data_IF_050080902570
#
_entry.id   IF_050080902570
#
_cell.length_a   1.000
_cell.length_b   1.000
_cell.length_c   1.000
_cell.angle_alpha   90.00
_cell.angle_beta   90.00
_cell.angle_gamma   90.00
#
_symmetry.space_group_name_H-M   'P 1'
#
loop_
_entity.id
_entity.type
_entity.pdbx_description
1 polymer ?
#
# COMPACT_ATOMS: atom_id res chain seq x y z
N UNK A 1 13.39 2.89 -25.00
CA UNK A 1 13.49 2.49 -23.80
C UNK A 1 12.40 2.66 -22.93
N UNK A 2 11.18 1.77 -22.56
CA UNK A 2 10.64 1.63 -21.72
C UNK A 2 10.19 2.06 -20.40
N UNK A 3 10.20 3.46 -20.13
CA UNK A 3 10.15 3.89 -18.56
C UNK A 3 8.86 3.12 -18.47
N UNK A 4 8.39 2.03 -18.07
CA UNK A 4 6.84 1.21 -17.68
C UNK A 4 6.82 2.04 -16.28
N UNK A 5 6.19 3.19 -16.06
CA UNK A 5 5.47 3.59 -14.52
C UNK A 5 4.73 2.50 -14.22
N UNK A 6 5.34 1.40 -13.42
CA UNK A 6 4.77 -0.13 -12.85
C UNK A 6 4.17 0.86 -11.59
N UNK A 7 2.72 1.29 -11.63
CA UNK A 7 1.74 1.68 -10.14
C UNK A 7 2.33 0.90 -9.51
N UNK A 8 3.14 1.60 -8.24
CA UNK A 8 2.77 0.70 -7.02
C UNK A 8 1.63 1.02 -6.62
N UNK A 9 1.14 0.05 -5.33
CA UNK A 9 0.11 -0.28 -5.24
C UNK A 9 0.19 -0.89 -3.46
N UNK A 10 -0.24 -0.25 -2.85
CA UNK A 10 -0.14 -1.28 -1.42
C UNK A 10 -1.51 -2.17 -1.58
N UNK A 11 -1.62 -3.47 -1.33
CA UNK A 11 -2.55 -3.91 -0.70
C UNK A 11 -2.45 -4.59 0.87
N UNK A 12 -3.30 -3.78 1.60
CA UNK A 12 -3.72 -4.03 3.13
C UNK A 12 -4.49 -5.32 3.50
N UNK A 13 -4.01 -6.21 3.65
CA UNK A 13 -4.67 -7.96 3.39
C UNK A 13 -4.08 -8.83 5.02
N UNK A 14 -5.09 -9.60 5.42
CA UNK A 14 -4.29 -10.52 6.22
C UNK A 14 -3.35 -11.74 5.07
N UNK A 15 -2.72 -11.83 5.84
CA UNK A 15 -1.16 -12.94 5.46
C UNK A 15 -1.96 -14.32 5.17
N UNK A 16 -2.55 -14.18 3.65
CA UNK A 16 -3.57 -15.16 3.07
C UNK A 16 -3.12 -15.88 2.14
N UNK A 17 -3.63 -17.30 1.93
CA UNK A 17 -3.47 -17.23 0.43
C UNK A 17 -4.10 -16.69 -0.65
N UNK A 18 -5.17 -16.23 -0.27
CA UNK A 18 -6.25 -15.15 -1.11
C UNK A 18 -5.99 -13.66 -1.49
N UNK A 19 -4.88 -13.24 -0.48
CA UNK A 19 -3.63 -12.45 -0.35
C UNK A 19 -3.08 -12.21 -1.75
N UNK A 20 -1.98 -13.39 -1.61
CA UNK A 20 -0.81 -14.01 -3.03
C UNK A 20 -1.78 -13.71 -4.03
N UNK A 21 -2.95 -14.73 -3.83
CA UNK A 21 -3.17 -14.92 -5.73
C UNK A 21 -4.02 -13.41 -6.41
N UNK A 22 -4.20 -12.59 -5.14
CA UNK A 22 -5.28 -11.05 -5.71
C UNK A 22 -3.47 -10.13 -6.09
N UNK A 23 -2.51 -10.61 -5.20
CA UNK A 23 -1.42 -9.93 -6.15
C UNK A 23 -0.73 -10.40 -6.95
N UNK A 24 -0.96 -11.70 -7.40
CA UNK A 24 -0.43 -12.39 -8.58
C UNK A 24 -0.84 -11.47 -9.52
N UNK A 25 -2.66 -11.94 -9.89
CA UNK A 25 -3.26 -11.38 -10.94
C UNK A 25 -2.94 -9.88 -11.18
N UNK A 26 -2.68 -9.22 -10.05
CA UNK A 26 -2.24 -7.91 -10.24
C UNK A 26 -1.08 -7.68 -11.00
N UNK A 27 -0.35 -7.99 -10.51
CA UNK A 27 1.30 -8.27 -10.93
C UNK A 27 1.54 -8.58 -12.54
N UNK A 28 0.72 -9.86 -12.50
CA UNK A 28 0.96 -10.49 -14.32
C UNK A 28 -0.32 -9.82 -15.22
N UNK A 29 -1.44 -9.84 -14.66
CA UNK A 29 -2.76 -9.29 -15.95
C UNK A 29 -2.56 -7.85 -16.06
N UNK A 30 -1.89 -7.05 -15.23
CA UNK A 30 -2.40 -5.45 -14.64
C UNK A 30 -0.80 -4.72 -14.77
N UNK A 31 0.23 -5.31 -14.75
CA UNK A 31 1.72 -4.72 -14.90
C UNK A 31 1.63 -4.25 -13.68
N UNK A 32 1.17 -4.56 -12.49
CA UNK A 32 0.97 -3.04 -11.32
C UNK A 32 2.16 -3.54 -10.09
N UNK A 33 2.79 -3.45 -9.51
CA UNK A 33 3.52 -3.55 -8.20
C UNK A 33 2.82 -3.53 -7.23
N UNK A 34 2.75 -4.48 -6.48
CA UNK A 34 1.95 -4.79 -5.43
C UNK A 34 2.67 -4.94 -3.62
N UNK A 35 2.72 -4.16 -2.72
CA UNK A 35 3.17 -4.19 -1.93
C UNK A 35 2.10 -4.95 -0.78
N UNK A 36 2.41 -6.09 -0.60
CA UNK A 36 1.57 -6.79 0.67
C UNK A 36 1.71 -6.69 1.97
N UNK A 37 0.79 -6.14 2.32
CA UNK A 37 1.19 -5.63 3.94
C UNK A 37 -0.05 -5.59 5.11
N UNK A 38 0.38 -6.54 6.03
CA UNK A 38 -0.63 -6.97 7.37
C UNK A 38 -0.86 -5.32 7.88
N UNK A 39 -1.74 -4.91 8.73
CA UNK A 39 -2.23 -4.02 9.30
C UNK A 39 -2.08 -3.86 10.24
N UNK A 40 -1.04 -5.12 11.15
CA UNK A 40 -0.16 -4.81 12.33
C UNK A 40 1.20 -4.33 11.97
N UNK A 41 1.51 -3.86 10.27
CA UNK A 41 2.57 -3.88 10.30
C UNK A 41 2.66 -2.20 9.84
N UNK A 42 1.68 -1.61 10.01
CA UNK A 42 1.24 -0.26 9.33
C UNK A 42 2.30 0.42 9.78
N UNK A 43 2.60 0.52 11.48
CA UNK A 43 3.06 0.60 12.29
C UNK A 43 4.71 0.87 11.63
N UNK A 44 5.59 -0.03 11.16
CA UNK A 44 6.46 -0.31 11.03
C UNK A 44 6.90 -0.29 9.41
N UNK A 45 6.75 1.25 9.30
CA UNK A 45 7.04 1.48 7.62
C UNK A 45 7.76 1.02 6.74
N UNK A 46 7.41 0.36 5.39
CA UNK A 46 8.53 0.38 4.36
C UNK A 46 8.58 1.53 4.04
N UNK A 47 10.45 1.85 3.41
CA UNK A 47 10.63 2.99 3.28
C UNK A 47 10.53 4.18 2.19
N UNK A 48 8.85 3.98 1.69
CA UNK A 48 8.92 4.84 0.19
C UNK A 48 6.99 4.82 0.04
N UNK A 49 6.36 5.43 0.71
CA UNK A 49 5.01 5.52 0.56
C UNK A 49 4.77 6.84 -0.04
N UNK A 50 5.98 7.25 -0.53
CA UNK A 50 6.37 8.38 -1.79
C UNK A 50 6.32 8.18 -2.85
N UNK A 51 5.98 7.10 -3.50
CA UNK A 51 5.67 6.73 -4.61
C UNK A 51 4.37 5.96 -4.56
N UNK A 52 3.31 5.49 -4.26
CA UNK A 52 2.56 4.85 -4.44
C UNK A 52 0.78 5.66 -4.90
N UNK A 53 0.85 4.77 -5.93
CA UNK A 53 0.07 5.30 -6.55
C UNK A 53 -1.87 5.01 -5.80
N UNK A 54 -2.23 4.05 -5.41
CA UNK A 54 -3.21 3.79 -4.99
C UNK A 54 -2.70 2.53 -3.31
N UNK A 55 -4.31 2.51 -2.44
CA UNK A 55 -3.85 1.47 -1.35
C UNK A 55 -5.29 0.53 -1.67
N UNK A 56 -5.47 -0.41 -1.89
CA UNK A 56 -6.31 -1.54 -1.77
C UNK A 56 -6.56 -2.37 -0.21
N UNK A 57 -7.79 -1.90 0.02
CA UNK A 57 -7.69 -3.09 1.66
C UNK A 57 -8.77 -4.25 0.96
N UNK A 58 -7.86 -5.46 1.20
CA UNK A 58 -8.42 -6.92 1.43
C UNK A 58 -8.54 -7.36 2.71
N UNK A 59 -9.43 -6.29 4.00
CA UNK A 59 -9.74 -6.88 5.46
C UNK A 59 -11.70 -6.97 5.49
N UNK A 60 -11.91 -8.04 6.26
CA UNK A 60 -13.57 -7.97 6.41
C UNK A 60 -13.84 -7.04 7.39
N UNK A 61 -13.22 -7.21 8.62
CA UNK A 61 -13.98 -5.88 9.41
C UNK A 61 -12.63 -5.15 9.98
N UNK A 62 -12.75 -3.80 9.85
CA UNK A 62 -11.48 -2.74 10.32
C UNK A 62 -11.77 -2.61 12.27
N UNK A 63 -11.44 -2.83 12.66
CA UNK A 63 -11.26 -2.10 14.49
C UNK A 63 -10.79 -0.92 14.66
N UNK A 64 -11.41 -0.25 15.53
CA UNK A 64 -10.91 1.36 15.96
C UNK A 64 -9.28 1.42 15.23
N UNK A 65 -8.79 0.53 16.70
CA UNK A 65 -6.89 0.58 15.99
C UNK A 65 -6.50 0.22 14.82
N UNK A 66 -6.99 -0.52 14.30
CA UNK A 66 -6.43 -0.61 12.74
C UNK A 66 -6.61 0.56 11.72
N UNK A 67 -8.12 0.83 12.02
CA UNK A 67 -8.39 2.17 11.11
C UNK A 67 -7.71 3.40 11.90
N UNK A 68 -7.00 3.53 12.90
CA UNK A 68 -6.56 4.57 13.56
C UNK A 68 -4.89 4.56 12.76
N UNK A 69 -4.40 3.10 12.88
CA UNK A 69 -2.78 3.04 12.09
C UNK A 69 -2.83 3.40 10.37
N UNK A 70 -4.30 2.78 9.68
CA UNK A 70 -4.29 3.39 8.30
C UNK A 70 -4.48 5.16 8.18
N UNK A 71 -4.75 5.38 9.09
CA UNK A 71 -5.01 7.17 8.93
C UNK A 71 -3.63 7.84 8.83
N UNK A 72 -3.28 7.22 10.23
CA UNK A 72 -1.79 7.84 10.43
C UNK A 72 -0.56 7.80 9.15
N UNK A 73 -0.66 5.88 8.86
CA UNK A 73 -0.02 6.13 7.79
C UNK A 73 -0.17 6.89 5.99
N UNK A 74 -1.56 7.00 5.74
CA UNK A 74 -2.11 7.61 4.98
C UNK A 74 -1.50 9.73 5.20
N UNK A 75 -1.26 9.85 7.05
CA UNK A 75 -1.31 10.84 7.19
C UNK A 75 0.38 11.23 6.78
N UNK A 76 1.38 10.38 6.66
CA UNK A 76 2.70 10.08 6.93
C UNK A 76 3.06 10.51 4.84
N UNK A 77 1.97 9.66 4.39
CA UNK A 77 2.58 9.27 3.52
C UNK A 77 2.18 10.84 2.38
N UNK A 78 1.17 11.72 3.30
CA UNK A 78 0.47 12.87 2.20
C UNK A 78 1.68 14.11 2.81
N UNK A 79 2.22 14.09 4.42
CA UNK A 79 3.00 14.95 4.34
C UNK A 79 4.31 15.06 4.18
N UNK A 80 4.71 14.67 3.03
CA UNK A 80 6.27 14.75 1.85
C UNK A 80 6.26 15.46 1.40
N UNK A 81 4.77 15.31 0.95
CA UNK A 81 4.68 16.88 -0.56
C UNK A 81 5.07 18.22 -0.35
N UNK A 82 4.81 18.72 0.79
CA UNK A 82 4.94 19.92 0.86
C UNK A 82 6.07 20.53 1.52
N UNK A 83 7.00 19.91 1.45
CA UNK A 83 8.58 20.17 1.63
C UNK A 83 9.29 20.47 0.73
N UNK A 84 8.75 20.11 -0.65
CA UNK A 84 10.28 20.93 -1.25
C UNK A 84 9.91 21.57 -2.61
N UNK A 85 9.32 23.10 -1.48
CA UNK A 85 9.35 24.67 -2.60
C UNK A 85 9.56 25.46 -1.51
N UNK A 86 10.98 24.87 -1.52
CA UNK A 86 11.95 26.65 -1.38
C UNK A 86 13.52 26.40 -1.75
#
# INVERSE_FOLDING_TARGET
MENQNTRKVILITEDSLQSSLLKDVLETKLNINVQLISPEKLDTQPESVSSISAILLDYSVISDEVFSRYMEFKKNGSQRHDRSSY
#
